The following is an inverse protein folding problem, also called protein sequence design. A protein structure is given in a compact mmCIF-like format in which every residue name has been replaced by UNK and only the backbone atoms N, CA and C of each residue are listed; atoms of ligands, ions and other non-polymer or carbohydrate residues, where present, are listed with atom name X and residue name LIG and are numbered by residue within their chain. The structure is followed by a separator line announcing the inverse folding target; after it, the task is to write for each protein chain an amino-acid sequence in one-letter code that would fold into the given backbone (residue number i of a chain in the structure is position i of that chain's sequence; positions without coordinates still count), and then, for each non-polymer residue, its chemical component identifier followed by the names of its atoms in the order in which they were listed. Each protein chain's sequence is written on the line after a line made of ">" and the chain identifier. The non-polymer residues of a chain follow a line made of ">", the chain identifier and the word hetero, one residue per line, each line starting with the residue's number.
data_IF_319629995646
#
_entry.id   IF_319629995646
#
_cell.length_a   1.000
_cell.length_b   1.000
_cell.length_c   1.000
_cell.angle_alpha   90.00
_cell.angle_beta   90.00
_cell.angle_gamma   90.00
#
_symmetry.space_group_name_H-M   'P 1'
#
loop_
_entity.id
_entity.type
_entity.pdbx_description
1 polymer ?
#
# COMPACT_ATOMS: atom_id res chain seq x y z
N UNK A 1 2.18 -1.94 -17.07
CA UNK A 1 1.68 -0.55 -17.45
C UNK A 1 0.93 0.75 -16.64
N UNK A 2 0.52 0.47 -15.49
CA UNK A 2 0.02 1.57 -14.90
C UNK A 2 1.26 1.90 -14.10
N UNK A 3 2.24 1.80 -13.86
CA UNK A 3 3.47 2.20 -13.21
C UNK A 3 4.01 3.53 -14.20
N UNK A 4 3.96 2.63 -15.68
CA UNK A 4 4.84 3.54 -16.89
C UNK A 4 3.93 4.65 -16.78
N UNK A 5 3.16 4.93 -16.93
CA UNK A 5 1.58 5.86 -17.03
C UNK A 5 2.51 7.40 -15.63
N UNK A 6 2.43 6.72 -14.53
CA UNK A 6 2.55 7.47 -13.40
C UNK A 6 4.13 8.21 -13.51
N UNK A 7 5.11 7.01 -14.11
CA UNK A 7 6.27 7.62 -14.30
C UNK A 7 6.25 9.07 -15.39
N UNK A 8 5.66 8.47 -16.18
CA UNK A 8 5.81 9.51 -17.47
C UNK A 8 4.84 10.56 -16.84
N UNK A 9 4.06 10.94 -16.62
CA UNK A 9 3.11 12.02 -15.54
C UNK A 9 3.94 12.79 -14.73
N UNK A 10 4.69 11.81 -14.03
CA UNK A 10 5.84 12.59 -12.63
C UNK A 10 6.71 13.34 -13.12
N UNK A 11 7.41 12.72 -14.58
CA UNK A 11 8.69 13.61 -15.38
C UNK A 11 8.36 14.25 -16.09
N UNK A 12 7.17 14.33 -16.67
CA UNK A 12 6.45 15.82 -17.72
C UNK A 12 6.22 16.91 -16.76
N UNK A 13 6.24 17.10 -14.96
CA UNK A 13 6.26 18.07 -14.15
C UNK A 13 7.51 17.81 -13.49
N UNK A 14 9.07 17.38 -14.15
CA UNK A 14 10.21 17.49 -13.51
C UNK A 14 10.57 16.95 -12.04
N UNK A 15 9.37 15.73 -11.85
CA UNK A 15 9.55 15.13 -11.04
C UNK A 15 9.95 13.52 -11.25
N UNK A 16 10.63 12.93 -10.16
CA UNK A 16 11.06 11.30 -10.61
C UNK A 16 10.71 10.69 -9.04
N UNK A 17 10.18 9.85 -9.47
CA UNK A 17 9.61 8.45 -7.93
C UNK A 17 10.75 7.63 -8.08
N UNK A 18 10.94 7.83 -6.26
CA UNK A 18 12.18 7.24 -6.31
C UNK A 18 11.49 5.55 -6.06
N UNK A 19 10.26 4.97 -5.52
CA UNK A 19 9.99 3.61 -5.64
C UNK A 19 8.55 3.94 -6.00
N UNK A 20 8.04 2.61 -6.08
CA UNK A 20 6.06 2.91 -6.15
C UNK A 20 6.59 1.00 -5.11
N UNK A 21 5.18 1.84 -4.06
CA UNK A 21 4.98 0.63 -3.05
C UNK A 21 3.52 0.37 -3.08
N UNK A 22 3.11 -0.98 -2.53
CA UNK A 22 1.76 -1.32 -2.88
C UNK A 22 1.32 -0.62 -1.38
N UNK A 23 -0.51 -0.15 -1.73
CA UNK A 23 -0.90 0.50 -1.01
C UNK A 23 -0.65 -0.17 0.21
N UNK A 24 -1.67 -1.33 0.06
CA UNK A 24 -1.66 -1.94 1.73
C UNK A 24 -0.61 -2.16 2.59
N UNK A 25 1.03 -1.98 1.56
CA UNK A 25 2.15 -1.97 2.42
C UNK A 25 2.38 -0.52 3.14
N UNK A 26 2.01 0.52 2.56
CA UNK A 26 2.00 1.63 2.88
C UNK A 26 1.09 1.87 4.12
N UNK A 27 -0.24 1.57 4.13
CA UNK A 27 -1.14 1.85 4.91
C UNK A 27 -0.68 0.95 6.47
N UNK A 28 -0.35 0.31 6.01
CA UNK A 28 0.37 -0.82 7.14
C UNK A 28 1.37 -0.01 7.81
N UNK A 29 2.66 0.60 7.14
CA UNK A 29 3.22 1.32 7.70
C UNK A 29 3.09 2.29 8.37
N UNK A 30 1.79 2.86 8.10
CA UNK A 30 1.58 4.29 8.99
C UNK A 30 0.86 4.04 9.93
N UNK A 31 -0.05 2.78 10.30
CA UNK A 31 -0.91 2.98 11.14
C UNK A 31 -0.94 1.58 12.08
N UNK A 32 0.28 1.31 11.80
CA UNK A 32 0.46 -0.43 12.26
C UNK A 32 2.01 -0.33 13.21
N UNK A 33 2.01 -0.81 14.38
CA UNK A 33 2.99 -1.09 14.91
C UNK A 33 3.80 -2.48 14.67
N UNK A 34 5.01 -2.55 14.94
CA UNK A 34 5.27 -4.10 14.39
C UNK A 34 5.11 -5.21 15.27
N UNK A 35 4.42 -4.65 16.67
CA UNK A 35 3.97 -5.63 17.25
C UNK A 35 2.30 -6.61 16.66
N UNK A 36 1.75 -4.85 16.23
CA UNK A 36 0.11 -5.67 15.29
C UNK A 36 0.28 -6.29 14.41
N UNK A 37 1.47 -5.69 12.92
CA UNK A 37 2.23 -6.70 12.07
C UNK A 37 2.30 -8.64 12.40
N UNK A 38 2.96 -8.35 13.44
CA UNK A 38 3.47 -9.72 13.95
C UNK A 38 1.87 -10.45 14.29
N UNK A 39 1.49 -9.95 15.19
CA UNK A 39 0.08 -10.83 16.00
C UNK A 39 -0.93 -11.08 14.90
N UNK A 40 -0.98 -10.35 13.83
CA UNK A 40 -2.23 -11.02 12.53
C UNK A 40 -3.30 -9.65 12.50
N UNK A 41 -3.05 -8.87 11.47
CA UNK A 41 -4.33 -7.33 11.37
C UNK A 41 -5.20 -7.60 10.32
N UNK A 42 -6.32 -7.28 10.21
CA UNK A 42 -6.71 -6.95 8.88
C UNK A 42 -6.87 -5.13 9.12
N UNK A 43 -6.64 -5.18 7.80
CA UNK A 43 -6.59 -3.41 6.68
C UNK A 43 -7.51 -3.59 6.55
N UNK A 44 -9.19 -2.14 6.52
CA UNK A 44 -9.86 -2.00 5.70
C UNK A 44 -9.33 -0.90 5.56
N UNK A 45 -9.43 -0.40 3.90
CA UNK A 45 -8.96 1.14 3.53
C UNK A 45 -10.47 1.57 3.22
N UNK A 46 -11.14 2.29 3.56
CA UNK A 46 -12.76 2.71 2.83
C UNK A 46 -12.09 4.22 2.11
N UNK A 47 -12.29 3.59 0.92
CA UNK A 47 -12.34 4.95 -0.37
C UNK A 47 -13.31 5.26 -0.99
N UNK A 48 -13.34 6.64 -2.09
CA UNK A 48 -14.67 7.04 -2.31
C UNK A 48 -15.46 6.41 -3.29
N UNK A 49 -15.06 4.90 -3.67
CA UNK A 49 -15.84 4.48 -4.87
C UNK A 49 -14.83 2.78 -4.34
N UNK A 50 -14.03 2.20 -3.66
CA UNK A 50 -13.40 1.38 -3.59
C UNK A 50 -13.40 0.92 -1.93
N UNK A 51 -13.28 -0.52 -1.75
CA UNK A 51 -13.06 -1.04 -0.16
C UNK A 51 -12.12 -1.81 -0.32
N UNK A 52 -10.57 -1.90 -0.06
CA UNK A 52 -9.89 -2.73 0.11
C UNK A 52 -9.82 -2.96 1.06
N UNK A 53 -9.26 -4.58 1.30
CA UNK A 53 -9.16 -5.44 2.71
C UNK A 53 -7.73 -6.01 2.52
N UNK A 54 -6.63 -6.09 3.43
CA UNK A 54 -5.58 -6.93 3.50
C UNK A 54 -5.24 -7.64 4.74
N UNK A 55 -4.98 -8.52 5.11
CA UNK A 55 -4.97 -9.14 5.92
C UNK A 55 -3.10 -9.92 5.85
N UNK A 56 -2.98 -9.13 7.11
CA UNK A 56 -1.50 -9.40 7.61
C UNK A 56 -0.87 -10.32 8.79
N UNK A 57 -0.12 -11.19 8.20
CA UNK A 57 0.07 -12.13 9.67
C UNK A 57 1.98 -11.93 9.94
N UNK A 58 2.46 -12.08 10.70
CA UNK A 58 3.82 -12.60 10.76
C UNK A 58 4.97 -11.40 9.91
N UNK A 59 4.47 -10.09 9.96
CA UNK A 59 4.98 -8.92 9.44
C UNK A 59 4.49 -9.23 7.39
N UNK A 60 3.95 -10.30 7.13
CA UNK A 60 3.60 -10.42 5.72
C UNK A 60 2.02 -10.25 5.16
N UNK A 61 2.19 -9.30 4.16
CA UNK A 61 0.85 -10.00 3.49
C UNK A 61 0.21 -11.04 3.25
N UNK A 62 -0.61 -11.93 3.46
CA UNK A 62 -1.70 -12.93 3.18
C UNK A 62 -2.61 -12.78 2.28
N UNK A 63 -3.07 -11.68 2.52
CA UNK A 63 -4.24 -11.64 1.41
C UNK A 63 -4.72 -10.42 1.10
N UNK A 64 -4.94 -9.89 0.15
CA UNK A 64 -5.30 -8.46 -0.42
C UNK A 64 -6.55 -8.70 -1.29
N UNK A 65 -7.56 -7.72 -1.40
CA UNK A 65 -8.53 -7.65 -2.05
C UNK A 65 -9.50 -6.85 -2.27
#
# INVERSE_FOLDING_TARGET
>A
MLFQILRNVLNSCDLNANAFVLEQLASSYSILTEDEKDLGVCIVDIGGGTTDIAILNSGSIIFTG
#
